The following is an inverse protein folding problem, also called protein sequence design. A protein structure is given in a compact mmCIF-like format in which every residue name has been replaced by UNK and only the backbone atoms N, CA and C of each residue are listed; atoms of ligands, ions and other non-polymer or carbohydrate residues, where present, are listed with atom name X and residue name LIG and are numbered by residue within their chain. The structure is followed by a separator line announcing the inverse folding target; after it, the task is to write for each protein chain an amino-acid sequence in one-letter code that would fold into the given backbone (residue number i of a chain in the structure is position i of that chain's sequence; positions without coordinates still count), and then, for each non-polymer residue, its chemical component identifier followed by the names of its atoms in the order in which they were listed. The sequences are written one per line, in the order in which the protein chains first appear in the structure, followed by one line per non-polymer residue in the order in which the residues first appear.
data_IF_070738244857
#
_entry.id   IF_070738244857
#
_cell.length_a   1.000
_cell.length_b   1.000
_cell.length_c   1.000
_cell.angle_alpha   90.00
_cell.angle_beta   90.00
_cell.angle_gamma   90.00
#
_symmetry.space_group_name_H-M   'P 1'
#
loop_
_entity.id
_entity.type
_entity.pdbx_description
1 polymer ?
#
# COMPACT_ATOMS: atom_id res chain seq x y z
N UNK A 1 -11.66 -4.55 7.44
CA UNK A 1 -10.47 -4.77 7.94
C UNK A 1 -9.06 -4.24 7.31
N UNK A 2 -8.46 -3.01 7.15
CA UNK A 2 -6.96 -2.47 6.78
C UNK A 2 -6.11 -2.89 8.28
N UNK A 3 -5.25 -3.55 7.50
CA UNK A 3 -3.71 -4.27 8.24
C UNK A 3 -2.63 -2.90 8.05
N UNK A 4 -2.54 -1.97 8.53
CA UNK A 4 -1.84 -0.91 8.45
C UNK A 4 -0.75 -0.82 9.72
N UNK A 5 -0.37 -1.69 10.43
CA UNK A 5 0.39 -2.07 11.77
C UNK A 5 2.40 -2.49 11.53
N UNK A 6 2.32 -2.47 9.74
CA UNK A 6 3.76 -2.87 9.64
C UNK A 6 4.76 -1.88 9.86
N UNK A 7 6.26 -2.47 10.16
CA UNK A 7 7.50 -1.71 10.27
C UNK A 7 7.67 -0.92 9.19
N UNK A 8 7.50 -1.51 7.67
CA UNK A 8 7.98 -1.27 6.70
C UNK A 8 9.87 -0.73 6.35
N UNK A 9 10.04 -2.05 7.31
CA UNK A 9 11.72 -1.72 7.27
C UNK A 9 12.47 -2.10 6.04
N UNK A 10 12.17 -2.61 5.14
CA UNK A 10 12.67 -2.20 3.79
C UNK A 10 12.72 -1.06 2.96
N UNK A 11 11.53 -0.19 3.64
CA UNK A 11 11.52 1.15 3.19
C UNK A 11 13.03 2.07 3.79
N UNK A 12 13.43 1.96 4.40
CA UNK A 12 14.74 2.13 5.45
C UNK A 12 14.39 3.31 5.66
N UNK A 13 14.97 4.81 5.65
CA UNK A 13 14.58 5.89 6.04
C UNK A 13 13.39 6.32 5.91
N UNK A 14 12.76 6.13 4.88
CA UNK A 14 11.21 6.87 4.41
C UNK A 14 10.06 6.29 5.42
N UNK A 15 10.39 5.16 6.31
CA UNK A 15 9.50 4.43 7.50
C UNK A 15 10.16 4.77 8.94
N UNK A 16 11.07 5.44 8.81
CA UNK A 16 11.72 5.78 10.67
C UNK A 16 10.83 7.12 11.13
N UNK A 17 9.92 7.28 10.39
CA UNK A 17 9.28 8.00 11.30
C UNK A 17 7.79 8.14 10.88
N UNK A 18 7.13 7.36 9.44
CA UNK A 18 5.56 7.19 8.93
C UNK A 18 5.46 6.15 8.54
N UNK A 19 4.49 5.40 8.95
CA UNK A 19 4.21 4.06 9.04
C UNK A 19 4.00 4.16 7.30
N UNK A 20 4.15 2.76 7.02
CA UNK A 20 4.41 2.68 5.59
C UNK A 20 2.94 2.82 4.66
N UNK A 21 1.82 2.73 5.05
CA UNK A 21 0.75 3.11 4.71
C UNK A 21 0.47 4.42 4.22
N UNK A 22 1.52 5.65 4.85
CA UNK A 22 1.34 6.62 4.86
C UNK A 22 2.44 7.26 4.15
N UNK A 23 3.44 6.67 3.30
CA UNK A 23 4.38 7.02 2.45
C UNK A 23 3.30 7.12 1.30
N UNK A 24 4.33 8.75 0.70
CA UNK A 24 3.66 9.32 -0.29
C UNK A 24 4.04 8.75 -1.95
N UNK A 25 3.04 8.54 -2.54
CA UNK A 25 2.92 7.87 -4.30
C UNK A 25 2.42 8.84 -5.31
N UNK A 26 2.41 8.74 -6.45
CA UNK A 26 1.11 9.08 -7.64
C UNK A 26 1.15 10.36 -7.62
N UNK A 27 2.42 11.22 -6.97
CA UNK A 27 2.67 12.47 -6.89
C UNK A 27 2.10 13.41 -5.88
N UNK A 28 0.83 13.06 -5.40
CA UNK A 28 -0.35 13.33 -4.09
C UNK A 28 -0.61 12.41 -3.41
N UNK A 29 -0.80 11.39 -3.59
CA UNK A 29 -1.12 10.26 -2.79
C UNK A 29 -0.31 9.65 -1.83
N UNK A 30 -1.34 8.72 -0.84
CA UNK A 30 -0.79 7.93 0.31
C UNK A 30 -0.81 6.47 -0.09
N UNK A 31 -0.41 5.87 0.42
CA UNK A 31 -0.21 4.48 -0.02
C UNK A 31 -1.42 3.74 0.44
N UNK A 32 -2.15 4.12 1.78
CA UNK A 32 -3.51 4.31 2.33
C UNK A 32 -4.53 4.15 1.38
N UNK A 33 -4.90 5.38 0.55
CA UNK A 33 -5.60 5.93 -0.07
C UNK A 33 -6.35 5.03 -0.98
N UNK A 34 -5.44 3.88 -1.36
CA UNK A 34 -5.99 3.00 -2.32
C UNK A 34 -6.89 1.95 -2.02
N UNK A 35 -6.31 1.53 -0.52
CA UNK A 35 -7.41 0.53 -0.12
C UNK A 35 -8.78 0.95 0.58
N UNK A 36 -8.75 2.12 0.98
CA UNK A 36 -9.86 3.22 1.20
C UNK A 36 -10.61 3.51 0.35
N UNK A 37 -10.33 3.96 -0.58
CA UNK A 37 -11.01 4.23 -1.97
C UNK A 37 -11.59 3.17 -2.74
N UNK A 38 -11.30 2.18 -2.52
CA UNK A 38 -11.24 0.87 -3.13
C UNK A 38 -12.86 0.25 -2.27
N UNK A 39 -12.74 0.29 -0.86
CA UNK A 39 -13.41 0.12 0.39
C UNK A 39 -14.86 1.38 0.21
N UNK A 40 -14.95 2.84 -0.23
CA UNK A 40 -15.75 3.38 -0.59
C UNK A 40 -16.48 3.36 -1.97
N UNK A 41 -15.76 3.21 -2.81
CA UNK A 41 -16.04 2.60 -4.34
C UNK A 41 -17.21 1.32 -4.42
N UNK A 42 -16.75 0.64 -3.36
CA UNK A 42 -17.27 -1.25 -3.38
C UNK A 42 -18.51 -1.27 -2.46
N UNK A 43 -19.05 -0.13 -1.90
CA UNK A 43 -20.08 -0.34 -0.55
C UNK A 43 -19.61 -0.56 0.71
N UNK A 44 -18.67 -0.29 0.89
CA UNK A 44 -17.87 -0.94 2.08
C UNK A 44 -18.07 0.31 3.11
N UNK A 45 -18.97 0.44 4.06
CA UNK A 45 -19.66 1.61 4.92
C UNK A 45 -18.47 1.60 6.01
N UNK A 46 -18.19 0.33 6.65
CA UNK A 46 -17.27 0.67 8.21
C UNK A 46 -16.22 -0.08 7.90
N UNK A 47 -15.36 0.81 7.80
CA UNK A 47 -13.87 0.04 7.85
C UNK A 47 -12.82 0.41 9.08
N UNK A 48 -12.42 -0.19 9.67
CA UNK A 48 -11.52 -0.64 11.05
C UNK A 48 -10.15 -0.49 10.36
N UNK A 49 -9.05 0.47 10.79
CA UNK A 49 -7.52 0.61 10.21
C UNK A 49 -7.10 -0.14 11.50
N UNK A 50 -6.21 -0.72 11.48
CA UNK A 50 -4.69 -1.38 12.45
C UNK A 50 -3.88 -1.20 12.23
N UNK A 51 -3.68 -0.02 13.14
CA UNK A 51 -2.16 0.60 13.57
C UNK A 51 -1.24 0.30 14.50
N UNK A 52 -0.16 0.77 14.19
CA UNK A 52 0.99 0.04 15.87
C UNK A 52 2.21 1.17 15.18
N UNK A 53 3.18 0.66 14.47
CA UNK A 53 4.01 1.57 13.89
C UNK A 53 4.19 2.67 13.66
N UNK A 54 4.69 4.07 14.02
CA UNK A 54 4.88 5.27 13.78
C UNK A 54 3.26 5.53 13.37
N UNK A 55 2.31 5.49 14.10
CA UNK A 55 0.76 5.44 13.78
C UNK A 55 0.73 7.06 13.89
N UNK A 56 1.28 7.81 14.44
CA UNK A 56 0.69 9.01 14.71
C UNK A 56 0.10 9.93 13.07
N UNK A 57 0.73 9.82 12.47
CA UNK A 57 0.49 10.81 11.10
C UNK A 57 -0.55 9.96 10.42
N UNK A 58 -0.50 8.49 10.52
CA UNK A 58 -1.85 7.97 9.82
C UNK A 58 -3.16 7.85 10.61
N UNK A 59 -2.74 7.74 11.76
CA UNK A 59 -3.99 7.98 12.28
C UNK A 59 -4.76 9.00 12.51
N UNK A 60 -3.98 10.46 12.48
CA UNK A 60 -4.31 11.75 12.06
C UNK A 60 -4.80 11.74 10.38
N UNK A 61 -4.41 11.42 9.69
CA UNK A 61 -4.73 11.16 8.06
C UNK A 61 -5.57 10.39 8.03
N UNK A 62 -6.07 9.55 8.17
CA UNK A 62 -7.08 8.86 7.55
C UNK A 62 -8.41 8.75 9.13
N UNK A 63 -8.50 9.50 10.25
CA UNK A 63 -9.23 9.77 11.04
C UNK A 63 -10.36 10.53 10.49
N UNK A 64 -11.89 10.42 11.00
CA UNK A 64 -13.26 10.93 10.63
C UNK A 64 -13.48 10.34 8.78
N UNK A 65 -12.53 9.76 8.20
CA UNK A 65 -13.11 9.21 6.76
C UNK A 65 -13.68 10.29 5.85
N UNK A 66 -13.63 11.61 5.88
CA UNK A 66 -14.33 12.19 5.20
C UNK A 66 -14.03 12.29 3.88
N UNK A 67 -12.50 12.27 3.87
CA UNK A 67 -12.04 12.19 2.20
C UNK A 67 -12.23 11.18 1.36
N UNK A 68 -12.94 10.29 2.00
CA UNK A 68 -13.16 8.96 1.23
C UNK A 68 -15.10 8.80 0.89
N UNK A 69 -15.66 9.78 1.76
CA UNK A 69 -16.81 9.68 1.87
C UNK A 69 -17.27 8.99 3.06
N UNK A 70 -16.66 8.53 3.62
CA UNK A 70 -16.62 7.61 4.51
C UNK A 70 -16.80 7.94 5.97
N UNK A 71 -17.82 8.99 6.23
CA UNK A 71 -18.28 9.42 7.19
C UNK A 71 -19.73 10.30 7.90
N UNK A 72 -20.48 9.20 6.99
CA UNK A 72 -22.24 9.40 7.23
C UNK A 72 -22.53 8.55 8.44
N UNK A 73 -23.75 9.51 9.07
CA UNK A 73 -23.99 8.44 10.47
C UNK A 73 -24.18 7.37 10.16
N UNK A 74 -24.02 6.46 9.63
CA UNK A 74 -24.08 5.03 9.14
C UNK A 74 -22.61 4.49 8.88
N UNK A 75 -21.11 5.12 8.03
CA UNK A 75 -20.14 4.69 7.67
C UNK A 75 -19.41 5.27 8.75
N UNK A 76 -17.80 4.79 8.41
CA UNK A 76 -17.04 5.64 9.37
C UNK A 76 -15.51 4.35 8.89
N UNK A 77 -14.81 5.52 9.29
CA UNK A 77 -12.99 4.73 9.30
C UNK A 77 -12.59 5.14 10.82
N UNK A 78 -12.60 4.12 11.32
CA UNK A 78 -12.30 3.62 12.78
C UNK A 78 -10.74 3.06 12.70
N UNK A 79 -9.68 4.20 13.63
CA UNK A 79 -8.69 4.03 13.99
C UNK A 79 -8.36 2.88 14.89
N UNK A 80 -7.89 1.74 14.75
CA UNK A 80 -7.42 0.49 15.93
C UNK A 80 -6.19 0.63 15.74
N UNK A 81 -5.56 0.93 16.97
CA UNK A 81 -4.28 0.94 17.61
C UNK A 81 -4.45 -0.14 18.93
N UNK A 82 -3.11 -0.81 19.01
CA UNK A 82 -3.17 -1.79 20.57
C UNK A 82 -3.81 -0.90 21.52
N UNK A 83 -4.60 -1.29 22.12
CA UNK A 83 -4.94 -1.08 23.47
C UNK A 83 -5.39 -1.78 24.53
N UNK A 84 -5.04 -1.26 25.99
CA UNK A 84 -5.04 -1.93 27.06
C UNK A 84 -6.74 -1.76 27.39
N UNK A 85 -7.68 -3.18 27.91
CA UNK A 85 -8.38 -3.53 28.11
C UNK A 85 -8.88 -3.72 29.74
N UNK A 86 -9.90 -3.75 30.40
CA UNK A 86 -10.12 -3.78 31.75
C UNK A 86 -9.39 -5.35 32.44
N UNK A 87 -9.39 -5.69 31.26
CA UNK A 87 -9.30 -7.54 31.90
C UNK A 87 -7.94 -7.93 31.31
N UNK A 88 -7.31 -7.20 30.64
CA UNK A 88 -6.20 -7.47 29.79
C UNK A 88 -5.16 -6.31 29.85
N UNK A 89 -3.98 -6.50 29.95
CA UNK A 89 -2.91 -5.70 29.78
C UNK A 89 -2.47 -4.84 28.57
N UNK A 90 -2.31 -4.38 28.63
CA UNK A 90 -1.72 -3.65 26.58
C UNK A 90 -0.72 -4.64 26.14
N UNK A 91 -1.29 -5.43 25.06
CA UNK A 91 -0.50 -6.16 24.27
C UNK A 91 -0.45 -5.42 22.61
N UNK A 92 0.75 -5.27 22.51
CA UNK A 92 0.93 -5.08 20.66
C UNK A 92 0.66 -6.30 19.71
N UNK A 93 0.02 -5.44 18.83
CA UNK A 93 0.22 -6.71 17.75
C UNK A 93 0.74 -7.74 17.29
N UNK A 94 0.73 -9.13 17.77
CA UNK A 94 1.74 -10.13 17.70
C UNK A 94 1.74 -10.40 16.23
N UNK A 95 0.69 -10.57 14.63
CA UNK A 95 0.67 -11.15 13.95
C UNK A 95 -0.72 -10.29 13.52
N UNK A 96 -0.97 -10.82 12.30
CA UNK A 96 -1.89 -10.22 11.33
C UNK A 96 -3.59 -10.59 11.14
N UNK A 97 -3.20 -11.98 12.13
CA UNK A 97 -4.59 -12.30 12.74
C UNK A 97 -4.89 -11.96 14.20
N UNK A 98 -3.58 -11.98 14.77
CA UNK A 98 -3.80 -11.00 16.29
C UNK A 98 -4.34 -9.50 15.92
N UNK A 99 -4.12 -8.74 15.51
CA UNK A 99 -4.28 -7.86 15.08
C UNK A 99 -6.01 -7.87 14.89
N UNK A 100 -6.80 -8.37 14.16
CA UNK A 100 -8.13 -9.14 14.12
C UNK A 100 -8.80 -9.81 15.16
N UNK A 101 -7.72 -10.55 16.10
CA UNK A 101 -8.79 -10.91 16.84
C UNK A 101 -8.25 -10.10 18.47
N UNK A 102 -8.02 -8.82 18.62
CA UNK A 102 -8.15 -8.41 18.95
C UNK A 102 -8.85 -7.17 19.15
N UNK A 103 -9.47 -6.63 18.19
CA UNK A 103 -10.58 -6.30 17.75
C UNK A 103 -12.12 -6.68 17.44
N UNK A 104 -12.38 -8.04 17.82
CA UNK A 104 -13.17 -8.80 17.99
C UNK A 104 -14.95 -8.39 18.32
N UNK A 105 -14.85 -7.52 19.79
CA UNK A 105 -15.54 -6.62 20.23
C UNK A 105 -15.88 -5.50 19.13
N UNK A 106 -15.47 -5.24 18.50
CA UNK A 106 -15.80 -3.58 17.57
C UNK A 106 -16.17 -4.33 16.11
N UNK A 107 -15.67 -5.51 15.85
CA UNK A 107 -16.28 -6.36 14.69
C UNK A 107 -17.79 -6.61 15.17
N UNK A 108 -18.31 -7.54 16.03
CA UNK A 108 -19.29 -7.82 16.50
C UNK A 108 -20.19 -6.92 17.06
N UNK A 109 -19.94 -5.61 16.97
CA UNK A 109 -20.83 -4.31 17.62
C UNK A 109 -21.65 -3.94 16.07
N UNK A 110 -21.28 -4.65 14.83
CA UNK A 110 -21.51 -4.52 13.55
C UNK A 110 -22.58 -5.43 12.76
N UNK A 111 -22.10 -6.79 13.69
CA UNK A 111 -22.44 -7.97 13.68
C UNK A 111 -22.99 -8.58 12.30
N UNK A 112 -21.87 -8.66 11.53
CA UNK A 112 -21.59 -8.76 9.82
C UNK A 112 -21.17 -10.53 9.43
N UNK A 113 -22.06 -10.52 8.60
CA UNK A 113 -22.01 -11.81 7.74
C UNK A 113 -20.75 -12.29 7.18
N UNK A 114 -20.07 -11.18 6.72
CA UNK A 114 -18.49 -11.45 5.87
C UNK A 114 -17.74 -10.56 6.67
N UNK A 115 -16.66 -10.35 6.70
CA UNK A 115 -15.29 -9.61 6.67
C UNK A 115 -14.32 -9.59 5.81
N UNK A 116 -13.87 -8.13 4.94
CA UNK A 116 -13.67 -8.37 4.29
C UNK A 116 -11.79 -7.61 5.04
N UNK A 117 -10.78 -8.49 4.91
CA UNK A 117 -9.39 -8.18 5.26
C UNK A 117 -8.51 -7.47 4.27
N UNK A 118 -7.82 -6.38 4.43
CA UNK A 118 -6.91 -5.87 3.43
C UNK A 118 -5.72 -5.70 3.73
N UNK A 119 -4.79 -5.69 3.23
CA UNK A 119 -3.26 -4.95 3.31
C UNK A 119 -3.19 -3.45 3.13
N UNK A 120 -2.83 -2.72 4.31
CA UNK A 120 -3.11 -1.24 3.98
C UNK A 120 -1.55 -0.39 2.89
N UNK A 121 -1.14 -1.54 2.28
CA UNK A 121 0.85 -1.35 1.97
C UNK A 121 0.47 -1.71 0.63
N UNK A 122 -0.24 -1.52 -0.71
CA UNK A 122 -0.28 -2.15 -2.01
C UNK A 122 -0.93 -0.88 -3.05
N UNK A 123 -0.42 -0.94 -4.03
CA UNK A 123 -1.37 0.23 -4.66
C UNK A 123 -2.07 -0.73 -5.89
N UNK A 124 -3.19 -0.27 -5.72
CA UNK A 124 -4.27 -1.21 -6.81
C UNK A 124 -5.77 -0.65 -7.04
N UNK A 125 -6.65 -1.15 -8.21
CA UNK A 125 -7.33 -0.61 -8.01
C UNK A 125 -8.63 -1.77 -7.94
N UNK A 126 -9.42 -2.12 -7.08
CA UNK A 126 -10.35 -3.64 -6.99
C UNK A 126 -11.85 -3.15 -6.52
N UNK A 127 -12.51 -3.85 -7.18
CA UNK A 127 -13.73 -3.80 -6.87
C UNK A 127 -14.23 -5.07 -5.98
N UNK A 128 -14.68 -4.78 -4.46
CA UNK A 128 -14.32 -5.65 -3.59
C UNK A 128 -16.37 -6.37 -3.71
N UNK A 129 -16.79 -5.52 -4.34
CA UNK A 129 -18.50 -5.80 -4.18
C UNK A 129 -18.36 -7.78 -5.26
N UNK A 130 -17.71 -7.17 -6.35
CA UNK A 130 -17.53 -8.06 -7.29
C UNK A 130 -16.47 -9.53 -6.38
N UNK A 131 -15.57 -9.62 -5.46
CA UNK A 131 -14.84 -10.73 -5.36
C UNK A 131 -15.93 -11.09 -3.60
N UNK A 132 -17.10 -10.38 -3.81
CA UNK A 132 -18.12 -10.96 -2.67
C UNK A 132 -18.60 -11.52 -3.46
N UNK A 133 -19.23 -11.37 -4.44
CA UNK A 133 -20.51 -11.83 -5.63
C UNK A 133 -19.56 -13.49 -5.61
N UNK A 134 -18.46 -13.66 -5.99
CA UNK A 134 -17.74 -14.77 -6.25
C UNK A 134 -17.38 -15.77 -5.03
N UNK A 135 -17.09 -14.96 -3.87
CA UNK A 135 -17.53 -15.53 -2.69
C UNK A 135 -18.58 -16.86 -2.15
N UNK A 136 -19.70 -15.69 -3.01
CA UNK A 136 -20.87 -16.16 -2.42
C UNK A 136 -21.36 -17.15 -3.71
N UNK A 137 -21.24 -17.29 -4.86
CA UNK A 137 -21.07 -17.94 -5.91
C UNK A 137 -20.23 -19.59 -5.46
N UNK A 138 -19.65 -19.47 -5.40
CA UNK A 138 -18.21 -20.85 -4.97
C UNK A 138 -18.68 -21.28 -3.64
N UNK A 139 -19.73 -20.85 -2.92
CA UNK A 139 -20.17 -20.98 -1.14
C UNK A 139 -19.14 -21.54 -0.73
N UNK A 140 -18.19 -20.51 -0.20
CA UNK A 140 -16.57 -20.25 0.11
C UNK A 140 -16.49 -19.63 2.10
N UNK A 141 -16.26 -20.64 2.38
CA UNK A 141 -15.86 -20.17 3.78
C UNK A 141 -15.10 -19.01 3.69
N UNK A 142 -13.66 -19.04 2.92
CA UNK A 142 -12.95 -18.28 2.79
C UNK A 142 -12.74 -17.84 1.16
N UNK A 143 -12.47 -16.45 1.21
CA UNK A 143 -11.68 -16.22 -0.65
C UNK A 143 -10.63 -15.49 -0.81
N UNK A 144 -9.46 -15.83 -1.13
CA UNK A 144 -8.26 -15.21 -1.23
C UNK A 144 -7.97 -14.37 -2.49
N UNK A 145 -8.06 -13.13 -2.65
CA UNK A 145 -7.79 -12.70 -3.70
C UNK A 145 -6.13 -12.51 -4.15
N UNK A 146 -6.08 -13.24 -5.70
CA UNK A 146 -4.66 -13.40 -6.23
C UNK A 146 -4.53 -12.88 -7.91
N UNK A 147 -3.41 -13.06 -7.77
CA UNK A 147 -2.84 -12.70 -8.91
C UNK A 147 -1.72 -13.01 -9.45
N UNK A 148 -1.32 -13.75 -10.71
CA UNK A 148 0.03 -14.32 -11.46
C UNK A 148 1.03 -13.44 -11.22
N UNK A 149 1.84 -14.13 -11.00
CA UNK A 149 3.58 -12.90 -10.78
C UNK A 149 4.66 -13.79 -11.40
N UNK A 150 5.15 -13.17 -11.82
CA UNK A 150 6.59 -14.28 -12.97
C UNK A 150 7.40 -14.96 -11.80
N UNK A 151 7.86 -16.24 -11.98
CA UNK A 151 7.91 -16.89 -11.39
C UNK A 151 9.34 -17.08 -10.23
N UNK A 152 9.80 -16.16 -11.16
CA UNK A 152 11.24 -15.50 -10.17
C UNK A 152 11.19 -14.91 -9.24
N UNK A 153 9.92 -14.09 -8.75
CA UNK A 153 9.05 -13.22 -7.87
C UNK A 153 8.35 -14.03 -6.66
N UNK A 154 7.99 -14.97 -7.21
CA UNK A 154 6.87 -16.36 -6.62
C UNK A 154 7.19 -16.04 -5.00
N UNK A 155 8.31 -16.78 -5.00
CA UNK A 155 8.74 -16.69 -3.29
C UNK A 155 8.46 -15.90 -2.47
N UNK A 156 8.62 -14.16 -3.43
CA UNK A 156 8.19 -13.39 -1.78
C UNK A 156 6.94 -13.47 -1.56
N UNK A 157 5.98 -13.98 -1.84
CA UNK A 157 4.91 -13.85 -1.40
C UNK A 157 4.40 -15.56 -1.07
N UNK A 158 2.98 -15.60 -0.91
CA UNK A 158 1.81 -16.52 -0.09
C UNK A 158 1.63 -16.97 -1.49
N UNK A 159 1.71 -18.75 -1.68
CA UNK A 159 1.45 -18.81 -2.73
C UNK A 159 0.50 -20.21 -3.31
N UNK A 160 -0.37 -19.69 -3.89
CA UNK A 160 -1.60 -20.57 -3.74
C UNK A 160 -1.83 -21.97 -5.02
N UNK A 161 -1.93 -22.95 -5.17
CA UNK A 161 -2.07 -24.34 -5.94
C UNK A 161 -4.38 -24.11 -5.66
N UNK A 162 -4.44 -24.33 -6.97
CA UNK A 162 -5.83 -24.71 -6.40
C UNK A 162 -6.47 -25.99 -8.20
N UNK A 163 -7.31 -26.23 -7.73
CA UNK A 163 -8.04 -27.09 -8.80
C UNK A 163 -8.60 -26.33 -10.00
N UNK A 164 -9.10 -27.46 -10.89
CA UNK A 164 -9.60 -27.25 -11.99
C UNK A 164 -11.43 -25.94 -12.03
N UNK A 165 -11.65 -26.05 -10.83
CA UNK A 165 -12.79 -25.10 -10.15
C UNK A 165 -12.29 -23.96 -9.64
N UNK A 166 -11.19 -23.26 -9.04
CA UNK A 166 -10.67 -22.29 -8.52
C UNK A 166 -10.86 -22.98 -7.03
N UNK A 167 -10.59 -23.61 -6.76
CA UNK A 167 -10.46 -23.78 -5.22
C UNK A 167 -9.47 -24.20 -4.91
N UNK A 168 -8.93 -23.91 -4.01
CA UNK A 168 -7.38 -23.50 -3.53
C UNK A 168 -6.92 -24.81 -2.47
N UNK A 169 -6.21 -25.70 -3.03
CA UNK A 169 -6.25 -27.04 -2.40
C UNK A 169 -4.40 -27.12 -1.54
N UNK A 170 -3.37 -26.43 -1.56
CA UNK A 170 -2.56 -25.80 -1.39
C UNK A 170 -1.73 -24.58 -1.05
N UNK A 171 -1.29 -24.17 0.03
CA UNK A 171 -0.92 -22.15 0.66
C UNK A 171 0.27 -22.41 1.06
N UNK A 172 1.50 -22.00 0.51
CA UNK A 172 2.54 -22.31 0.60
C UNK A 172 3.04 -20.35 1.37
N UNK A 173 3.67 -20.19 2.36
CA UNK A 173 4.06 -19.16 2.91
C UNK A 173 5.45 -18.79 2.42
N UNK A 174 6.13 -17.94 1.08
CA UNK A 174 7.15 -17.35 1.11
C UNK A 174 7.93 -18.78 0.65
N UNK A 175 7.56 -19.80 -0.19
CA UNK A 175 8.20 -20.83 -0.16
C UNK A 175 9.62 -20.75 -1.08
N UNK A 176 10.63 -21.26 -0.74
CA UNK A 176 11.68 -21.40 -1.58
C UNK A 176 11.58 -21.86 -3.00
N UNK A 177 11.07 -22.99 -3.32
CA UNK A 177 10.91 -23.27 -4.53
C UNK A 177 9.38 -23.49 -4.81
N UNK A 178 8.78 -22.08 -5.43
CA UNK A 178 7.41 -21.93 -5.39
C UNK A 178 6.92 -23.14 -6.50
N UNK A 179 5.93 -23.93 -6.36
CA UNK A 179 5.10 -24.70 -7.06
C UNK A 179 3.93 -23.99 -8.50
N UNK A 180 3.86 -22.77 -7.69
CA UNK A 180 2.40 -22.12 -9.04
C UNK A 180 2.94 -20.24 -9.15
N UNK A 181 2.84 -19.64 -9.57
CA UNK A 181 2.90 -17.99 -9.98
C UNK A 181 1.49 -17.79 -8.88
N UNK A 182 0.65 -17.55 -8.56
CA UNK A 182 -0.50 -17.67 -8.12
C UNK A 182 -0.30 -16.83 -6.95
N UNK A 183 0.16 -16.11 -6.81
CA UNK A 183 0.94 -14.70 -5.41
C UNK A 183 -0.63 -14.34 -4.63
N UNK A 184 -0.46 -14.29 -3.54
CA UNK A 184 -2.01 -14.08 -2.58
C UNK A 184 -1.49 -12.40 -2.59
N UNK A 185 -2.75 -11.60 -2.67
CA UNK A 185 -2.54 -10.11 -2.65
C UNK A 185 -2.85 -9.57 -1.33
N UNK A 186 -2.78 -10.47 -0.22
CA UNK A 186 -3.19 -9.92 0.90
C UNK A 186 -4.88 -9.55 1.01
N UNK A 187 -5.60 -10.06 0.03
CA UNK A 187 -7.07 -9.45 0.54
C UNK A 187 -7.82 -10.42 0.26
N UNK A 188 -8.50 -10.42 1.44
CA UNK A 188 -9.27 -12.02 1.93
C UNK A 188 -11.24 -11.63 2.41
N UNK A 189 -11.92 -12.18 1.94
CA UNK A 189 -12.95 -12.35 2.30
C UNK A 189 -13.21 -13.35 3.55
N UNK A 190 -13.89 -13.83 3.98
CA UNK A 190 -14.32 -14.37 5.17
C UNK A 190 -15.72 -14.22 5.70
N UNK A 191 -16.31 -15.51 5.89
CA UNK A 191 -17.55 -15.76 6.68
C UNK A 191 -17.28 -15.28 7.97
N UNK A 192 -17.42 -14.59 8.77
CA UNK A 192 -17.27 -13.77 10.10
C UNK A 192 -17.40 -14.57 10.79
N UNK A 193 -18.37 -15.39 10.81
CA UNK A 193 -18.81 -16.69 12.56
C UNK A 193 -17.65 -17.46 12.40
N UNK A 194 -17.80 -17.97 11.29
CA UNK A 194 -16.35 -18.80 11.42
C UNK A 194 -14.68 -18.70 11.52
N UNK A 195 -14.74 -16.99 11.05
CA UNK A 195 -13.54 -16.65 11.38
C UNK A 195 -12.97 -16.39 12.77
N UNK A 196 -14.25 -15.80 13.46
CA UNK A 196 -13.96 -15.32 14.72
C UNK A 196 -14.20 -16.74 15.76
N UNK A 197 -14.92 -17.84 15.06
CA UNK A 197 -14.27 -18.92 16.27
C UNK A 197 -12.90 -19.47 15.79
N UNK A 198 -12.13 -19.22 14.82
CA UNK A 198 -10.90 -19.66 14.65
C UNK A 198 -9.99 -19.04 15.15
N UNK A 199 -10.43 -17.32 15.54
CA UNK A 199 -9.39 -16.34 16.02
C UNK A 199 -9.23 -17.01 17.47
N UNK A 200 -10.58 -16.99 18.00
CA UNK A 200 -10.84 -16.93 19.49
C UNK A 200 -9.99 -18.52 19.79
N UNK A 201 -9.91 -19.45 19.13
CA UNK A 201 -8.67 -20.62 19.32
C UNK A 201 -7.06 -20.13 19.23
N UNK A 202 -7.02 -19.58 18.05
CA UNK A 202 -5.92 -19.24 17.99
C UNK A 202 -4.96 -18.23 19.28
N UNK A 203 -6.28 -17.38 19.25
CA UNK A 203 -5.86 -16.50 20.67
C UNK A 203 -5.00 -17.31 21.56
N UNK A 204 -5.50 -18.53 21.78
CA UNK A 204 -5.37 -19.96 22.72
C UNK A 204 -3.82 -20.37 22.88
N UNK A 205 -3.52 -20.70 21.46
CA UNK A 205 -2.44 -21.50 21.12
C UNK A 205 -1.23 -20.84 21.52
N UNK A 206 -0.44 -21.27 22.20
CA UNK A 206 0.89 -20.39 22.14
C UNK A 206 1.86 -20.84 21.13
N UNK A 207 1.47 -21.96 20.49
CA UNK A 207 2.74 -22.26 19.34
C UNK A 207 2.19 -21.48 17.95
N UNK A 208 1.36 -20.16 17.88
CA UNK A 208 0.41 -19.70 16.77
C UNK A 208 1.63 -18.66 16.55
N UNK A 209 1.86 -18.23 15.60
CA UNK A 209 2.33 -16.79 15.03
C UNK A 209 1.49 -16.02 15.27
N UNK A 210 -0.11 -15.83 15.38
CA UNK A 210 -0.78 -15.10 15.03
C UNK A 210 -1.24 -14.75 13.61
N UNK A 211 -1.02 -14.94 12.61
CA UNK A 211 -0.58 -15.27 11.14
C UNK A 211 -1.65 -15.53 10.46
N UNK A 212 -2.55 -14.89 9.11
CA UNK A 212 -3.11 -15.51 8.49
C UNK A 212 -2.56 -16.30 7.10
N UNK A 213 -1.28 -16.25 6.94
CA UNK A 213 -0.67 -16.80 5.93
C UNK A 213 0.04 -18.20 6.73
N UNK A 214 0.29 -17.98 7.98
CA UNK A 214 1.18 -19.20 8.91
C UNK A 214 0.23 -20.13 9.57
N UNK A 215 -0.95 -19.29 10.33
CA UNK A 215 -2.27 -20.27 11.26
C UNK A 215 -3.41 -19.90 10.50
N UNK A 216 -3.71 -19.42 10.17
CA UNK A 216 -5.43 -19.45 9.96
C UNK A 216 -5.83 -20.04 8.50
N UNK A 217 -5.05 -19.69 7.19
CA UNK A 217 -4.96 -20.35 6.00
C UNK A 217 -5.11 -21.68 6.09
N UNK A 218 -3.52 -22.14 6.55
CA UNK A 218 -3.55 -23.52 6.82
C UNK A 218 -4.63 -24.83 7.82
N UNK A 219 -5.03 -24.02 8.99
CA UNK A 219 -6.50 -24.37 9.40
C UNK A 219 -7.42 -24.46 8.98
N UNK A 220 -7.67 -23.65 7.92
CA UNK A 220 -9.14 -23.74 7.27
C UNK A 220 -8.51 -24.89 6.24
N UNK A 221 -7.93 -25.32 5.63
CA UNK A 221 -7.59 -25.88 4.73
C UNK A 221 -7.54 -27.49 5.57
N UNK A 222 -6.61 -27.80 6.60
CA UNK A 222 -7.14 -28.75 7.73
C UNK A 222 -8.39 -29.09 7.57
N UNK A 223 -9.12 -28.50 8.16
CA UNK A 223 -10.43 -28.35 8.70
C UNK A 223 -11.30 -28.51 7.48
N UNK A 224 -10.93 -28.88 6.04
CA UNK A 224 -11.65 -28.97 4.76
C UNK A 224 -12.28 -27.85 4.39
N UNK A 225 -12.51 -26.92 5.17
CA UNK A 225 -12.95 -25.39 4.53
C UNK A 225 -12.64 -25.29 2.82
N UNK A 226 -14.06 -24.57 2.19
CA UNK A 226 -14.19 -24.37 0.97
C UNK A 226 -12.96 -23.21 0.87
N UNK A 227 -11.72 -23.13 0.54
CA UNK A 227 -11.30 -21.59 0.14
C UNK A 227 -11.15 -21.80 -1.11
N UNK A 228 -11.87 -20.39 -1.93
CA UNK A 228 -11.69 -20.16 -3.38
C UNK A 228 -10.82 -18.83 -3.62
N UNK A 229 -9.97 -19.00 -4.91
CA UNK A 229 -8.85 -17.91 -5.75
C UNK A 229 -9.76 -17.05 -6.60
N UNK A 230 -9.87 -16.13 -6.19
CA UNK A 230 -10.05 -14.76 -7.05
C UNK A 230 -9.47 -14.31 -7.57
N UNK A 231 -9.07 -14.48 -8.94
CA UNK A 231 -8.32 -14.19 -10.14
C UNK A 231 -8.08 -12.59 -9.95
N UNK A 232 -7.60 -11.98 -9.19
CA UNK A 232 -7.58 -10.36 -9.95
C UNK A 232 -6.98 -10.23 -11.00
N UNK A 233 -7.34 -9.41 -12.33
CA UNK A 233 -7.05 -8.69 -12.92
C UNK A 233 -6.64 -7.33 -12.99
N UNK A 234 -5.52 -6.43 -13.42
CA UNK A 234 -5.44 -5.30 -13.61
C UNK A 234 -3.82 -4.99 -12.61
N UNK A 235 -3.52 -3.51 -12.83
CA UNK A 235 -2.31 -3.21 -11.71
C UNK A 235 -2.23 -3.75 -10.55
N UNK A 236 -1.53 -4.28 -10.08
CA UNK A 236 -1.20 -4.46 -8.51
C UNK A 236 0.31 -4.51 -8.44
N UNK A 237 0.84 -3.45 -6.82
CA UNK A 237 2.49 -3.65 -6.77
C UNK A 237 2.33 -3.11 -5.28
N UNK A 238 3.02 -4.58 -4.50
CA UNK A 238 3.77 -4.52 -3.36
C UNK A 238 4.91 -3.21 -3.51
N UNK A 239 4.60 -2.17 -3.05
CA UNK A 239 5.91 -0.65 -2.55
C UNK A 239 6.70 -1.15 -1.45
N UNK A 240 7.04 -2.36 -1.19
CA UNK A 240 7.64 -2.72 -0.03
C UNK A 240 9.14 -2.51 0.32
N UNK A 241 9.95 -2.03 -1.13
CA UNK A 241 10.96 -1.65 -1.31
C UNK A 241 11.39 -0.72 -1.82
N UNK A 242 12.49 0.07 -1.77
CA UNK A 242 12.49 1.66 -2.28
C UNK A 242 12.78 1.55 -4.15
N UNK A 243 13.26 0.34 -4.74
CA UNK A 243 13.14 -0.14 -6.08
C UNK A 243 11.75 -0.35 -6.28
N UNK A 244 10.66 -1.63 -5.35
CA UNK A 244 9.60 -1.33 -6.14
C UNK A 244 8.50 -0.04 -6.39
N UNK A 245 8.78 0.83 -5.08
CA UNK A 245 8.19 1.83 -4.66
C UNK A 245 8.58 2.80 -6.18
N UNK A 246 9.77 3.21 -6.14
CA UNK A 246 10.30 4.03 -7.51
C UNK A 246 9.75 3.30 -8.48
N UNK A 247 9.89 1.62 -9.15
CA UNK A 247 9.40 2.17 -10.56
C UNK A 247 7.42 1.70 -10.07
N UNK A 248 6.87 1.96 -8.76
CA UNK A 248 5.22 1.98 -8.96
C UNK A 248 5.32 3.05 -9.41
N UNK A 249 6.19 4.49 -9.26
CA UNK A 249 6.16 5.83 -9.21
C UNK A 249 6.13 6.27 -10.69
N UNK A 250 7.20 5.35 -11.41
CA UNK A 250 7.73 5.43 -12.83
C UNK A 250 6.78 4.41 -13.84
N UNK A 251 5.73 3.63 -13.30
CA UNK A 251 4.81 3.52 -13.89
C UNK A 251 3.79 4.33 -14.40
N UNK A 252 3.51 5.11 -13.67
CA UNK A 252 2.75 6.23 -14.21
C UNK A 252 3.18 7.46 -15.30
N UNK A 253 4.31 7.17 -15.63
CA UNK A 253 5.09 7.79 -16.78
C UNK A 253 4.60 7.21 -18.16
N UNK A 254 4.54 5.78 -18.10
CA UNK A 254 4.33 5.02 -19.42
C UNK A 254 2.66 5.44 -19.67
N UNK A 255 2.33 5.74 -20.77
CA UNK A 255 1.22 5.76 -21.42
C UNK A 255 0.03 4.38 -21.46
N UNK A 256 0.93 3.26 -21.46
CA UNK A 256 0.65 1.55 -21.28
C UNK A 256 -0.09 1.21 -20.00
N UNK A 257 0.38 1.75 -19.29
CA UNK A 257 0.22 1.53 -17.86
C UNK A 257 -0.97 1.25 -16.95
N UNK A 258 -1.35 0.12 -16.69
CA UNK A 258 -2.63 0.08 -16.56
C UNK A 258 -3.60 0.73 -15.19
N UNK A 259 -2.86 1.35 -14.89
CA UNK A 259 -3.57 2.11 -13.33
C UNK A 259 -3.57 3.77 -13.87
N UNK A 260 -4.58 3.75 -14.05
CA UNK A 260 -5.11 5.17 -14.47
C UNK A 260 -5.93 6.21 -13.52
N UNK A 261 -5.13 6.43 -13.09
CA UNK A 261 -5.57 7.62 -11.54
C UNK A 261 -6.80 8.71 -11.96
N UNK A 262 -6.56 9.09 -13.32
CA UNK A 262 -7.60 9.55 -14.05
C UNK A 262 -8.75 9.04 -14.22
N UNK A 263 -9.18 8.20 -14.02
CA UNK A 263 -10.39 7.18 -14.13
C UNK A 263 -11.81 7.67 -13.39
N UNK A 264 -12.56 8.39 -14.25
CA UNK A 264 -13.82 9.23 -13.49
C UNK A 264 -15.10 7.98 -12.80
N UNK A 265 -14.89 6.64 -13.44
CA UNK A 265 -15.62 5.61 -12.78
C UNK A 265 -15.07 4.95 -11.77
N UNK A 266 -13.53 4.91 -11.01
CA UNK A 266 -13.08 4.41 -9.92
C UNK A 266 -12.06 5.33 -9.57
N UNK A 267 -12.61 6.66 -9.20
CA UNK A 267 -11.55 7.44 -8.26
C UNK A 267 -10.58 6.92 -7.14
N UNK A 268 -9.06 7.18 -7.10
CA UNK A 268 -8.82 7.34 -5.84
C UNK A 268 -9.01 8.65 -5.05
N UNK A 269 -9.52 8.77 -4.22
CA UNK A 269 -9.41 9.73 -3.26
C UNK A 269 -8.47 10.12 -2.54
N UNK A 270 -8.23 11.07 -2.08
CA UNK A 270 -6.97 11.89 -1.66
C UNK A 270 -7.44 13.02 -0.92
N UNK A 271 -6.00 13.75 -0.08
CA UNK A 271 -6.25 14.73 0.71
C UNK A 271 -6.47 15.98 -0.61
N UNK A 272 -7.02 17.11 -0.59
CA UNK A 272 -6.73 18.52 -1.70
C UNK A 272 -5.53 18.58 -0.70
N UNK A 273 -4.76 19.01 -1.68
CA UNK A 273 -3.48 20.18 -1.19
C UNK A 273 -4.04 21.46 -2.09
N UNK A 274 -3.86 22.41 -1.20
CA UNK A 274 -4.56 23.93 -1.63
C UNK A 274 -2.95 24.46 -2.23
N UNK A 275 -2.39 23.68 -3.57
CA UNK A 275 -1.19 23.93 -4.30
C UNK A 275 -1.41 24.69 -5.63
N UNK A 276 -0.94 25.77 -6.21
CA UNK A 276 -1.03 26.49 -7.46
C UNK A 276 -1.05 25.10 -7.98
N UNK A 277 -1.41 25.59 -9.78
CA UNK A 277 -0.52 24.77 -10.93
C UNK A 277 0.88 24.58 -11.11
N UNK A 278 1.14 23.92 -11.17
CA UNK A 278 2.99 24.21 -11.56
C UNK A 278 3.51 25.09 -12.49
N UNK A 279 4.63 25.81 -11.92
CA UNK A 279 5.22 26.81 -12.85
C UNK A 279 6.07 26.15 -13.87
N UNK A 280 6.49 25.90 -14.96
CA UNK A 280 7.38 25.91 -15.99
C UNK A 280 7.87 27.02 -16.35
N UNK A 281 9.26 27.02 -16.31
CA UNK A 281 10.15 28.15 -16.55
C UNK A 281 10.11 28.38 -18.00
N UNK A 282 10.73 29.67 -18.75
CA UNK A 282 10.41 29.32 -20.39
C UNK A 282 12.15 28.60 -20.77
N UNK A 283 12.75 28.20 -20.12
CA UNK A 283 14.32 27.66 -20.52
C UNK A 283 13.97 25.96 -19.91
N UNK A 284 12.94 25.91 -19.25
CA UNK A 284 12.95 24.22 -18.84
C UNK A 284 12.64 23.71 -20.13
N UNK A 285 13.28 22.15 -19.80
CA UNK A 285 13.17 21.15 -20.64
C UNK A 285 12.39 19.61 -19.91
N UNK A 286 11.53 19.75 -20.33
CA UNK A 286 10.52 18.15 -20.11
C UNK A 286 10.14 17.34 -20.71
N UNK A 287 10.50 15.99 -20.58
CA UNK A 287 10.47 14.55 -21.30
C UNK A 287 10.31 13.65 -20.76
N UNK A 288 8.66 13.21 -20.88
CA UNK A 288 8.24 12.43 -20.51
C UNK A 288 8.23 12.40 -18.75
N UNK A 289 7.84 13.45 -18.09
CA UNK A 289 7.91 13.62 -16.85
C UNK A 289 6.10 13.77 -15.96
N UNK A 290 6.18 13.19 -14.85
CA UNK A 290 5.32 13.74 -14.16
C UNK A 290 5.45 14.28 -13.07
N UNK A 291 4.16 15.51 -13.41
CA UNK A 291 4.64 17.02 -12.45
C UNK A 291 3.40 17.41 -11.67
N UNK A 292 3.21 17.32 -11.02
CA UNK A 292 2.40 17.94 -10.12
C UNK A 292 1.85 19.25 -9.24
N UNK A 293 0.86 19.56 -9.33
CA UNK A 293 0.68 20.54 -8.72
C UNK A 293 2.03 21.40 -7.65
N UNK A 294 1.85 22.97 -7.54
CA UNK A 294 2.68 23.09 -6.75
C UNK A 294 4.43 23.47 -7.33
N UNK A 295 4.83 22.57 -8.07
CA UNK A 295 5.94 22.61 -8.96
C UNK A 295 6.60 23.92 -9.43
N UNK A 296 7.65 24.11 -9.47
CA UNK A 296 8.50 25.23 -9.88
C UNK A 296 9.83 24.75 -10.70
N UNK A 297 9.39 24.30 -11.87
CA UNK A 297 10.73 23.67 -12.66
C UNK A 297 11.20 24.94 -13.61
N UNK A 298 12.33 25.44 -13.21
CA UNK A 298 13.65 26.18 -14.24
C UNK A 298 14.65 25.21 -15.07
N UNK A 299 14.65 24.35 -14.67
CA UNK A 299 15.71 23.06 -15.06
C UNK A 299 15.21 22.01 -16.01
N UNK A 300 15.99 20.95 -16.16
CA UNK A 300 15.61 19.50 -16.97
C UNK A 300 15.07 18.33 -16.37
N UNK A 301 13.71 18.08 -16.37
CA UNK A 301 13.24 16.76 -15.87
C UNK A 301 12.85 15.82 -17.46
N UNK A 302 13.66 15.11 -17.07
CA UNK A 302 13.65 13.76 -17.73
C UNK A 302 13.18 12.69 -17.71
N UNK A 303 11.97 11.69 -17.95
CA UNK A 303 11.50 10.77 -17.38
C UNK A 303 11.73 10.27 -15.65
N UNK A 304 10.48 11.21 -14.80
CA UNK A 304 10.99 11.60 -13.85
C UNK A 304 9.45 12.23 -13.03
N UNK A 305 9.06 11.39 -12.12
CA UNK A 305 8.02 11.97 -11.16
C UNK A 305 7.94 13.47 -9.65
N UNK A 306 7.85 13.90 -10.24
CA UNK A 306 7.91 15.19 -9.05
C UNK A 306 6.30 15.47 -8.52
N UNK A 307 6.44 15.06 -6.84
CA UNK A 307 5.47 15.17 -5.98
C UNK A 307 5.17 16.81 -5.71
N UNK A 308 3.80 17.39 -5.05
CA UNK A 308 3.39 18.44 -5.16
C UNK A 308 4.61 18.97 -4.25
N UNK A 309 4.45 20.05 -4.87
CA UNK A 309 5.68 21.45 -4.13
C UNK A 309 6.79 21.55 -4.10
N UNK A 310 7.56 20.68 -5.44
CA UNK A 310 9.30 20.48 -5.79
C UNK A 310 9.67 21.21 -6.83
N UNK A 311 10.64 22.05 -6.17
CA UNK A 311 11.34 23.43 -6.70
C UNK A 311 12.57 22.49 -7.41
N UNK A 312 13.11 22.95 -8.56
CA UNK A 312 14.13 22.44 -9.58
C UNK A 312 14.59 23.83 -10.29
N UNK A 313 16.09 24.42 -9.64
CA UNK A 313 16.38 24.96 -10.03
C UNK A 313 17.38 25.29 -11.52
N UNK A 314 17.41 26.29 -12.01
CA UNK A 314 18.01 26.96 -13.43
C UNK A 314 19.32 25.95 -13.68
N UNK A 315 19.61 25.33 -14.76
CA UNK A 315 20.38 24.16 -15.22
C UNK A 315 20.73 23.02 -14.37
N UNK A 316 19.57 22.83 -13.34
CA UNK A 316 19.51 21.31 -12.83
C UNK A 316 18.83 20.61 -13.29
N UNK A 317 19.22 18.86 -13.15
CA UNK A 317 18.84 18.01 -14.25
C UNK A 317 18.35 16.56 -13.35
N UNK A 318 17.05 16.25 -13.68
CA UNK A 318 16.48 15.47 -12.68
C UNK A 318 16.17 14.56 -13.90
N UNK A 319 16.97 13.05 -13.68
CA UNK A 319 16.52 12.11 -14.78
C UNK A 319 16.45 10.97 -14.06
N UNK A 320 15.71 9.70 -14.66
CA UNK A 320 15.11 8.77 -13.93
C UNK A 320 14.77 8.43 -12.38
N UNK A 321 14.15 9.89 -12.06
CA UNK A 321 14.16 9.98 -10.33
C UNK A 321 12.82 10.51 -10.53
N UNK A 322 12.60 9.84 -8.92
CA UNK A 322 11.39 10.30 -8.01
C UNK A 322 11.91 11.36 -7.40
N UNK A 323 10.60 12.72 -6.83
CA UNK A 323 11.32 13.46 -5.82
C UNK A 323 9.79 13.55 -5.24
N UNK A 324 10.01 13.16 -4.04
CA UNK A 324 8.66 13.25 -3.07
C UNK A 324 8.35 14.55 -2.40
N UNK A 325 7.22 15.12 -2.38
CA UNK A 325 6.86 15.96 -1.39
C UNK A 325 7.82 16.79 -1.00
N UNK A 326 8.02 18.27 -1.56
CA UNK A 326 8.66 19.40 -1.04
C UNK A 326 9.94 19.36 -0.90
N UNK A 327 10.39 19.02 -1.89
CA UNK A 327 11.66 18.78 -2.41
C UNK A 327 12.31 19.77 -3.19
N UNK A 328 13.62 21.05 -2.47
CA UNK A 328 14.12 21.54 -3.15
C UNK A 328 15.61 21.25 -3.79
N UNK A 329 15.46 21.56 -5.18
CA UNK A 329 16.93 21.29 -6.10
C UNK A 329 17.34 22.99 -6.36
N UNK A 330 18.98 22.73 -6.25
CA UNK A 330 19.31 23.99 -6.33
C UNK A 330 19.54 24.24 -7.74
N UNK A 331 20.53 24.55 -7.74
CA UNK A 331 20.87 25.81 -9.51
C UNK A 331 22.30 24.80 -9.81
N UNK A 332 22.01 24.40 -11.10
CA UNK A 332 23.53 23.40 -11.62
C UNK A 332 23.34 21.37 -10.89
N UNK A 333 22.50 21.35 -9.76
CA UNK A 333 22.32 20.01 -9.36
C UNK A 333 21.60 19.34 -10.20
N UNK A 334 22.52 17.67 -9.97
CA UNK A 334 22.00 16.42 -10.79
C UNK A 334 21.42 15.41 -9.79
N UNK A 335 20.24 14.77 -10.38
CA UNK A 335 19.82 14.25 -9.68
C UNK A 335 19.30 12.56 -10.68
N UNK A 336 19.69 11.78 -10.62
CA UNK A 336 19.60 10.70 -11.23
C UNK A 336 19.55 9.33 -10.42
N UNK A 337 18.23 8.69 -11.08
CA UNK A 337 17.71 6.96 -10.41
C UNK A 337 17.89 6.88 -8.88
N UNK A 338 17.52 8.11 -8.36
CA UNK A 338 17.13 8.44 -7.45
C UNK A 338 16.09 8.56 -6.78
N UNK A 339 15.06 7.61 -5.77
CA UNK A 339 14.18 8.33 -4.73
C UNK A 339 14.76 9.17 -3.88
N UNK A 340 14.24 10.53 -4.07
CA UNK A 340 14.22 11.65 -2.66
C UNK A 340 13.24 11.65 -1.68
N UNK A 341 13.50 11.61 -0.46
CA UNK A 341 12.30 11.83 0.54
C UNK A 341 11.94 13.02 0.99
N UNK A 342 10.99 13.02 1.44
CA UNK A 342 10.29 14.39 1.75
C UNK A 342 10.98 15.69 2.33
N UNK A 343 10.95 16.56 1.75
CA UNK A 343 11.39 17.96 2.41
C UNK A 343 12.95 18.28 2.33
N UNK A 344 13.64 16.88 1.29
CA UNK A 344 15.00 16.65 0.98
C UNK A 344 15.67 18.20 0.68
N UNK A 345 16.55 19.02 0.83
CA UNK A 345 16.92 19.52 0.52
C UNK A 345 18.48 19.30 -0.67
N UNK A 346 18.91 19.54 -1.98
CA UNK A 346 20.17 19.31 -2.63
C UNK A 346 20.66 20.56 -2.94
N UNK A 347 21.19 20.92 -2.52
CA UNK A 347 22.62 22.13 -2.39
C UNK A 347 22.63 22.48 -4.28
N UNK A 348 23.03 23.19 -4.46
CA UNK A 348 24.01 24.26 -5.82
C UNK A 348 25.18 22.92 -6.00
N UNK A 349 25.09 22.55 -7.75
CA UNK A 349 25.63 21.67 -8.43
C UNK A 349 26.40 20.38 -8.35
N UNK A 350 25.09 19.96 -7.02
CA UNK A 350 25.84 18.71 -6.51
C UNK A 350 25.14 17.66 -7.00
N UNK A 351 25.55 16.31 -7.01
CA UNK A 351 25.18 15.09 -7.90
C UNK A 351 24.74 13.96 -6.91
N UNK A 352 23.82 13.81 -7.37
CA UNK A 352 22.85 12.37 -6.26
C UNK A 352 22.92 11.19 -7.20
N UNK A 353 23.66 10.14 -6.91
CA UNK A 353 23.04 8.88 -7.68
C UNK A 353 23.58 8.63 -8.92
N UNK A 354 24.05 7.53 -10.08
CA UNK A 354 24.41 7.51 -11.18
C UNK A 354 23.82 6.60 -12.32
N UNK A 355 23.83 7.33 -13.53
CA UNK A 355 22.87 6.45 -14.63
C UNK A 355 23.48 4.86 -14.64
N UNK A 356 24.58 5.27 -14.50
CA UNK A 356 25.17 3.53 -14.39
C UNK A 356 25.09 2.72 -13.23
N UNK A 357 24.34 3.26 -12.05
CA UNK A 357 23.92 2.31 -10.88
C UNK A 357 22.81 1.45 -11.54
N UNK A 358 22.77 -0.14 -10.68
CA UNK A 358 21.87 -0.83 -10.64
C UNK A 358 20.92 -0.72 -9.76
N UNK A 359 21.27 -0.22 -8.55
CA UNK A 359 19.87 -0.11 -7.23
C UNK A 359 19.72 1.29 -7.70
N UNK A 360 18.60 1.95 -6.90
CA UNK A 360 17.96 3.07 -6.77
C UNK A 360 18.20 3.60 -5.72
N UNK A 361 19.26 4.90 -5.89
CA UNK A 361 20.00 5.67 -4.74
C UNK A 361 18.89 6.68 -4.06
N UNK A 362 18.58 5.68 -2.21
CA UNK A 362 17.78 7.01 -1.19
C UNK A 362 18.06 7.60 -0.83
N UNK A 363 17.87 8.92 -1.35
CA UNK A 363 17.84 10.13 -0.61
C UNK A 363 17.50 11.02 0.57
N UNK A 364 17.59 10.53 1.43
CA UNK A 364 16.71 10.97 2.78
C UNK A 364 17.13 12.17 3.73
N UNK A 365 18.21 12.89 3.64
CA UNK A 365 18.98 13.53 4.41
C UNK A 365 19.35 14.72 3.40
N UNK A 366 19.38 16.06 3.62
CA UNK A 366 20.20 17.43 2.78
C UNK A 366 21.62 16.70 2.04
N UNK A 367 21.13 17.07 0.87
CA UNK A 367 22.85 17.04 0.15
C UNK A 367 23.45 18.88 0.25
N UNK A 368 24.61 18.90 0.39
CA UNK A 368 25.75 19.99 0.34
C UNK A 368 25.74 20.23 -0.98
N UNK A 369 26.03 21.55 -1.31
CA UNK A 369 26.43 21.97 -2.33
C UNK A 369 28.16 21.61 -2.86
N UNK A 370 28.28 21.76 -4.05
CA UNK A 370 29.95 22.20 -4.22
C UNK A 370 30.08 23.01 -3.74
N UNK A 371 31.11 23.58 -3.08
CA UNK A 371 31.50 24.33 -2.54
C UNK A 371 32.83 24.98 -3.86
#
# INVERSE_FOLDING_TARGET
MILAGGRGSRLHELTNKVAKPAVSYGGKYRIVDFPLSNCANSGVDIVGVLTQYESVLLNSYVAAGGRWGLDARESGVFVLPPREKADADLDVYRGTADAISQNIDFIDKYSPEYLLVLSGDHIYKMNYDKMLDYHKEMNADATIAVIEVPMKEASRFGIMNTDGNGRIVEFEEKPEHPKSNLASMGIYIFNWKLLRKILLADMKNPDSHHDFGKDVIPCLLNDNKTLAAYKFKGYWKDVGTIDSLWEANMDLIDSRNELNLNDPTWKIYTEDTPALPQYIGPNAKIDKAFITQGCVVEGEVKHSVLFTGCKVGEGAKIIDSVLMPGIEVAAGAVVQRALVADNVKIGQDAVVGSADSENIELVSKRVKGVE
#
